data_IF_264960660504
#
_entry.id   IF_264960660504
#
_cell.length_a   1.000
_cell.length_b   1.000
_cell.length_c   1.000
_cell.angle_alpha   90.00
_cell.angle_beta   90.00
_cell.angle_gamma   90.00
#
_symmetry.space_group_name_H-M   'P 1'
#
loop_
_entity.id
_entity.type
_entity.pdbx_description
1 polymer ?
#
# COMPACT_ATOMS: atom_id res chain seq x y z
N UNK A 1 -9.54 -9.77 18.23
CA UNK A 1 -8.72 -8.44 18.83
C UNK A 1 -7.41 -8.83 17.93
N UNK A 2 -6.92 -9.82 18.71
CA UNK A 2 -5.14 -10.01 18.04
C UNK A 2 -5.38 -11.05 16.48
N UNK A 3 -6.11 -12.14 16.31
CA UNK A 3 -6.43 -12.69 15.08
C UNK A 3 -6.62 -11.78 14.30
N UNK A 4 -7.62 -10.97 14.57
CA UNK A 4 -8.06 -9.88 13.20
C UNK A 4 -7.05 -9.00 12.82
N UNK A 5 -6.54 -8.21 13.71
CA UNK A 5 -5.26 -7.46 13.64
C UNK A 5 -4.23 -8.00 13.16
N UNK A 6 -4.02 -9.24 13.52
CA UNK A 6 -2.63 -10.14 12.78
C UNK A 6 -3.57 -10.41 11.46
N UNK A 7 -4.46 -10.71 10.65
CA UNK A 7 -4.54 -10.96 9.31
C UNK A 7 -5.02 -9.66 8.77
N UNK A 8 -5.25 -8.65 9.16
CA UNK A 8 -5.40 -6.77 8.52
C UNK A 8 -4.04 -6.93 8.10
N UNK A 9 -3.12 -6.73 9.03
CA UNK A 9 -1.42 -6.59 9.02
C UNK A 9 -0.83 -7.04 7.88
N UNK A 10 -1.01 -8.84 7.65
CA UNK A 10 -1.01 -9.43 6.67
C UNK A 10 -1.70 -9.06 5.66
N UNK A 11 -2.69 -9.04 5.29
CA UNK A 11 -3.55 -8.50 4.36
C UNK A 11 -2.52 -7.44 3.30
N UNK A 12 -2.53 -6.43 4.64
CA UNK A 12 -1.96 -4.99 4.43
C UNK A 12 -0.68 -4.22 3.59
N UNK A 13 0.16 -5.27 4.40
CA UNK A 13 1.30 -5.84 4.01
C UNK A 13 1.62 -6.39 2.72
N UNK A 14 1.03 -7.83 2.20
CA UNK A 14 0.99 -7.93 1.27
C UNK A 14 0.07 -6.96 0.02
N UNK A 15 -0.79 -6.33 0.19
CA UNK A 15 -1.64 -5.07 -0.40
C UNK A 15 0.18 -4.17 -0.74
N UNK A 16 0.50 -3.84 -0.03
CA UNK A 16 1.41 -2.83 0.08
C UNK A 16 2.68 -3.06 -0.66
N UNK A 17 3.32 -4.42 -1.14
CA UNK A 17 4.15 -5.09 -1.47
C UNK A 17 3.49 -4.98 -3.39
N UNK A 18 2.66 -5.80 -3.43
CA UNK A 18 1.91 -5.87 -4.83
C UNK A 18 1.88 -4.76 -5.11
N UNK A 19 0.84 -4.33 -5.24
CA UNK A 19 0.51 -2.61 -5.20
C UNK A 19 1.54 -1.27 -5.62
N UNK A 20 2.63 -1.26 -4.51
CA UNK A 20 3.48 -0.37 -4.07
C UNK A 20 4.66 -1.13 -5.62
N UNK A 21 4.81 -2.11 -5.78
CA UNK A 21 5.52 -2.57 -7.15
C UNK A 21 4.37 -2.49 -8.53
N UNK A 22 3.70 -2.55 -7.94
CA UNK A 22 2.75 -2.21 -9.59
C UNK A 22 2.92 -0.41 -9.81
N UNK A 23 2.42 0.33 -9.04
CA UNK A 23 2.64 1.74 -9.13
C UNK A 23 3.92 1.34 -9.49
N UNK A 24 5.41 1.66 -9.42
CA UNK A 24 6.39 1.86 -9.45
C UNK A 24 6.33 1.59 -10.77
N UNK A 25 6.69 0.43 -11.28
CA UNK A 25 6.45 0.06 -12.53
C UNK A 25 5.65 0.44 -13.29
N UNK A 26 4.43 1.18 -12.61
CA UNK A 26 3.12 1.93 -13.72
C UNK A 26 3.89 3.19 -13.99
N UNK A 27 5.10 3.80 -13.23
CA UNK A 27 5.73 5.01 -13.25
C UNK A 27 6.48 5.88 -13.98
N UNK A 28 7.20 4.13 -14.39
CA UNK A 28 7.80 4.55 -16.31
C UNK A 28 7.33 5.35 -16.58
N UNK A 29 8.40 6.94 -16.86
CA UNK A 29 7.95 7.86 -17.55
C UNK A 29 8.74 7.72 -18.86
N UNK A 30 6.90 8.07 -20.00
CA UNK A 30 8.15 8.09 -21.24
C UNK A 30 8.52 9.38 -21.74
N UNK A 31 9.95 9.02 -22.14
CA UNK A 31 10.29 10.44 -22.93
C UNK A 31 9.88 10.73 -24.28
N UNK A 32 9.08 11.23 -24.26
CA UNK A 32 8.26 11.67 -26.08
C UNK A 32 8.99 12.97 -26.77
N UNK A 33 10.03 12.81 -27.66
CA UNK A 33 10.57 13.92 -28.35
C UNK A 33 11.82 15.25 -27.36
N UNK A 34 12.01 14.85 -26.35
CA UNK A 34 13.36 14.83 -25.13
C UNK A 34 12.38 15.80 -24.28
N UNK A 35 10.84 16.23 -24.13
CA UNK A 35 10.28 16.32 -23.11
C UNK A 35 9.53 14.99 -22.04
N UNK A 36 10.17 15.18 -21.19
CA UNK A 36 9.54 14.20 -19.98
C UNK A 36 8.11 14.44 -19.63
N UNK A 37 7.14 14.07 -20.58
CA UNK A 37 5.94 14.04 -20.08
C UNK A 37 5.36 12.75 -19.18
N UNK A 38 5.49 13.00 -17.79
CA UNK A 38 5.46 12.23 -16.97
C UNK A 38 3.76 12.45 -16.94
N UNK A 39 2.88 11.52 -17.69
CA UNK A 39 1.53 11.32 -17.26
C UNK A 39 1.93 9.77 -15.98
N UNK A 40 1.21 10.44 -14.73
CA UNK A 40 1.43 9.52 -13.88
C UNK A 40 0.03 8.27 -13.93
N UNK A 41 0.58 7.60 -14.80
CA UNK A 41 -0.62 6.26 -15.32
C UNK A 41 -0.42 5.52 -14.28
N UNK A 42 0.53 5.76 -13.21
CA UNK A 42 0.06 4.76 -11.72
C UNK A 42 -0.69 5.41 -10.68
N UNK A 43 -2.05 4.22 -10.88
CA UNK A 43 -3.02 4.75 -9.96
C UNK A 43 -2.17 4.14 -8.12
N UNK A 44 -2.14 5.31 -7.65
CA UNK A 44 -1.35 5.05 -6.49
C UNK A 44 -2.46 4.78 -5.21
N UNK A 45 -4.00 4.92 -5.45
CA UNK A 45 -4.93 4.53 -4.41
C UNK A 45 -5.20 3.16 -3.77
N UNK A 46 -4.64 2.44 -4.63
CA UNK A 46 -4.38 0.74 -3.72
C UNK A 46 -3.56 0.88 -2.70
N UNK A 47 -2.48 1.86 -3.12
CA UNK A 47 -1.12 1.51 -2.44
C UNK A 47 -1.26 2.40 -0.85
N UNK A 48 -2.34 3.14 -1.10
CA UNK A 48 -2.79 3.90 0.06
C UNK A 48 -3.71 3.33 1.50
N UNK A 49 -4.21 2.66 0.28
CA UNK A 49 -5.51 1.66 0.73
C UNK A 49 -4.86 0.46 1.62
N UNK A 50 -3.87 0.16 1.19
CA UNK A 50 -3.02 -1.26 1.60
C UNK A 50 -2.23 -0.67 2.79
N UNK A 51 -1.76 0.24 2.72
CA UNK A 51 -1.50 1.37 3.80
C UNK A 51 -2.17 1.86 5.01
N UNK A 52 -3.19 1.96 5.15
CA UNK A 52 -4.09 2.19 5.78
C UNK A 52 -4.69 1.01 6.54
N UNK A 53 -4.70 -0.20 5.85
CA UNK A 53 -5.09 -1.42 6.76
C UNK A 53 -3.92 -1.58 7.26
N UNK A 54 -2.79 -1.74 6.96
CA UNK A 54 -1.71 -1.96 7.53
C UNK A 54 -1.48 -1.67 8.69
N UNK A 55 -2.13 0.19 8.85
CA UNK A 55 -1.88 0.46 10.01
C UNK A 55 -2.94 0.71 11.36
N UNK A 56 -4.11 -0.13 10.56
CA UNK A 56 -5.52 -0.62 11.57
C UNK A 56 -5.07 -2.04 12.04
N UNK A 57 -4.39 -2.70 11.29
CA UNK A 57 -4.01 -4.34 11.24
C UNK A 57 -2.88 -4.08 12.79
N UNK A 58 -1.95 -3.14 12.42
CA UNK A 58 -0.63 -2.64 13.76
C UNK A 58 -1.12 -2.28 14.65
N UNK A 59 -2.01 -1.17 14.66
CA UNK A 59 -2.99 -0.71 16.02
C UNK A 59 -4.01 -1.79 16.93
N UNK A 60 -4.37 -2.61 16.03
CA UNK A 60 -5.54 -4.02 16.23
C UNK A 60 -4.68 -5.03 17.38
N UNK A 61 -3.49 -5.29 16.79
CA UNK A 61 -2.45 -5.62 17.00
C UNK A 61 -1.45 -5.45 18.43
N UNK A 62 -1.35 -4.49 18.16
CA UNK A 62 -0.44 -3.36 19.63
C UNK A 62 -1.85 -3.41 20.79
N UNK A 63 -3.12 -3.25 20.44
CA UNK A 63 -3.97 -2.74 21.61
C UNK A 63 -4.01 -4.02 22.40
N UNK A 64 -3.67 -3.48 23.44
CA UNK A 64 -3.64 -4.66 24.74
C UNK A 64 -5.06 -4.48 24.97
N UNK A 65 -5.71 -6.19 25.16
CA UNK A 65 -6.59 -6.04 26.14
C UNK A 65 -6.42 -6.24 27.44
N UNK A 66 -7.32 -4.93 27.30
CA UNK A 66 -7.00 -3.87 29.12
C UNK A 66 -8.26 -5.16 29.12
N UNK A 67 -7.89 -6.11 30.31
CA UNK A 67 -9.03 -6.96 31.32
C UNK A 67 -8.48 -6.29 32.26
#
# INVERSE_FOLDING_TARGET
MKKVGLVLLFVGLIGLLYFGYQAIQDSESFNVLGVDVAVSKADWTPVIFSGAITLLGIILALARKKR
#
